data_IF_391156047376
#
_entry.id   IF_391156047376
#
_cell.length_a   1.000
_cell.length_b   1.000
_cell.length_c   1.000
_cell.angle_alpha   90.00
_cell.angle_beta   90.00
_cell.angle_gamma   90.00
#
_symmetry.space_group_name_H-M   'P 1'
#
loop_
_entity.id
_entity.type
_entity.pdbx_description
1 polymer ?
#
# COMPACT_ATOMS: atom_id res chain seq x y z
N UNK A 1 -6.11 18.05 8.60
CA UNK A 1 -6.03 16.59 7.50
C UNK A 1 -7.10 16.68 6.26
N UNK A 2 -6.16 16.40 5.25
CA UNK A 2 -6.93 16.86 4.18
C UNK A 2 -8.07 15.73 3.31
N UNK A 3 -9.16 16.34 3.90
CA UNK A 3 -10.12 15.10 3.52
C UNK A 3 -10.66 15.37 2.28
N UNK A 4 -10.70 14.30 1.31
CA UNK A 4 -10.67 14.16 -0.02
C UNK A 4 -12.31 12.91 -0.60
N UNK A 5 -13.46 12.80 0.19
CA UNK A 5 -15.01 12.13 0.14
C UNK A 5 -14.46 10.98 -0.23
N UNK A 6 -13.85 11.53 -1.66
CA UNK A 6 -14.53 10.70 -3.34
C UNK A 6 -12.49 9.19 -3.16
N UNK A 7 -11.77 9.89 -2.41
CA UNK A 7 -10.47 8.98 -2.42
C UNK A 7 -10.11 8.23 -1.10
N UNK A 8 -11.32 7.67 -0.29
CA UNK A 8 -11.12 7.62 1.11
C UNK A 8 -11.12 5.83 0.82
N UNK A 9 -9.42 4.89 0.82
CA UNK A 9 -9.54 3.80 1.73
C UNK A 9 -10.39 3.11 2.40
N UNK A 10 -11.23 1.66 1.85
CA UNK A 10 -11.57 1.34 2.64
C UNK A 10 -10.83 0.69 3.95
N UNK A 11 -11.74 0.57 5.26
CA UNK A 11 -11.07 -0.12 6.27
C UNK A 11 -10.13 -1.47 5.84
N UNK A 12 -10.60 -2.67 5.23
CA UNK A 12 -9.96 -3.66 4.92
C UNK A 12 -8.58 -3.66 4.21
N UNK A 13 -8.50 -2.70 3.00
CA UNK A 13 -7.39 -2.06 2.52
C UNK A 13 -6.51 -1.69 3.05
N UNK A 14 -6.89 -0.31 4.43
CA UNK A 14 -6.16 -0.19 5.36
C UNK A 14 -5.42 -0.69 6.11
N UNK A 15 -6.28 -1.80 6.64
CA UNK A 15 -5.61 -3.29 7.43
C UNK A 15 -4.64 -4.07 6.74
N UNK A 16 -4.96 -4.70 5.36
CA UNK A 16 -3.73 -5.68 4.99
C UNK A 16 -3.12 -4.62 4.54
N UNK A 17 -3.01 -3.52 4.64
CA UNK A 17 -1.67 -2.43 3.96
C UNK A 17 -0.69 -2.20 5.10
N UNK A 18 -1.38 -2.30 6.44
CA UNK A 18 -0.35 -1.92 7.83
C UNK A 18 0.36 -3.24 7.66
N UNK A 19 -0.63 -5.23 8.09
CA UNK A 19 -0.39 -6.26 8.00
C UNK A 19 1.28 -6.84 7.04
N UNK A 20 0.98 -5.81 5.82
CA UNK A 20 2.03 -5.95 4.28
C UNK A 20 3.29 -5.43 5.45
N UNK A 21 3.34 -4.22 5.98
CA UNK A 21 3.99 -3.25 6.03
C UNK A 21 4.79 -3.72 7.68
N UNK A 22 4.25 -4.59 8.03
CA UNK A 22 4.49 -5.03 9.63
C UNK A 22 5.10 -6.71 9.29
N UNK A 23 4.80 -7.20 8.78
CA UNK A 23 5.85 -8.55 8.23
C UNK A 23 6.89 -7.94 7.22
N UNK A 24 6.78 -7.05 6.38
CA UNK A 24 7.87 -6.79 4.88
C UNK A 24 8.00 -5.67 4.93
N UNK A 25 7.71 -4.74 6.12
CA UNK A 25 8.08 -3.14 6.13
C UNK A 25 9.56 -2.81 5.58
N UNK A 26 10.47 -3.68 6.23
CA UNK A 26 11.83 -3.02 5.04
C UNK A 26 11.94 -3.20 3.71
N UNK A 27 11.53 -4.26 2.78
CA UNK A 27 11.20 -4.79 1.54
C UNK A 27 10.39 -3.50 0.46
N UNK A 28 9.35 -2.34 1.37
CA UNK A 28 8.33 -1.62 0.99
C UNK A 28 9.55 -0.31 0.87
N UNK A 29 9.95 0.46 -0.12
CA UNK A 29 10.81 1.58 -0.25
C UNK A 29 9.78 2.88 -0.53
N UNK A 30 9.83 4.31 -0.84
CA UNK A 30 9.20 5.16 -0.58
C UNK A 30 8.88 5.00 -2.64
N UNK A 31 9.16 4.67 -3.06
CA UNK A 31 8.61 4.46 -4.58
C UNK A 31 7.77 3.45 -4.99
N UNK A 32 6.73 4.07 -5.75
CA UNK A 32 5.73 3.22 -5.97
C UNK A 32 6.24 1.90 -7.17
N UNK A 33 7.00 2.16 -7.87
CA UNK A 33 7.38 0.92 -8.67
C UNK A 33 8.05 0.08 -8.03
N UNK A 34 9.02 -0.07 -7.18
CA UNK A 34 9.26 -1.01 -6.71
C UNK A 34 8.48 -1.70 -5.37
N UNK A 35 7.49 -0.98 -5.33
CA UNK A 35 6.46 -1.45 -3.99
C UNK A 35 5.73 -2.27 -4.97
N UNK A 36 5.37 -1.97 -6.14
CA UNK A 36 4.47 -2.62 -7.03
C UNK A 36 4.92 -4.33 -7.41
N UNK A 37 6.10 -4.35 -7.55
CA UNK A 37 6.78 -5.56 -8.10
C UNK A 37 6.76 -6.34 -6.34
N UNK A 38 7.45 -5.83 -5.21
CA UNK A 38 7.77 -6.62 -4.12
C UNK A 38 6.14 -7.23 -3.61
N UNK A 39 4.82 -6.17 -4.33
CA UNK A 39 3.41 -6.74 -4.06
C UNK A 39 2.80 -7.92 -4.94
N UNK A 40 3.54 -7.59 -6.20
CA UNK A 40 3.48 -8.97 -6.93
C UNK A 40 3.83 -10.36 -6.75
N UNK A 41 5.40 -9.78 -6.17
CA UNK A 41 6.62 -11.29 -5.68
C UNK A 41 5.45 -11.94 -4.54
N UNK A 42 5.45 -10.99 -3.50
CA UNK A 42 5.26 -11.56 -2.14
C UNK A 42 3.15 -11.57 -1.91
N UNK A 43 2.58 -11.21 -2.75
CA UNK A 43 1.18 -11.35 -2.63
C UNK A 43 0.29 -11.66 -4.13
N UNK A 44 -0.37 -12.62 -4.13
CA UNK A 44 -1.09 -13.31 -4.87
C UNK A 44 -2.75 -11.97 -5.03
N UNK A 45 -2.33 -11.11 -5.63
CA UNK A 45 -3.36 -9.93 -6.02
C UNK A 45 -4.02 -10.32 -7.37
N UNK A 46 -5.45 -10.76 -7.51
CA UNK A 46 -6.06 -11.09 -9.18
C UNK A 46 -6.57 -9.68 -9.49
N UNK A 47 -6.41 -8.60 -8.97
CA UNK A 47 -7.13 -7.40 -9.37
C UNK A 47 -5.91 -6.04 -9.45
N UNK A 48 -5.73 -6.05 -10.80
CA UNK A 48 -5.33 -4.69 -10.58
C UNK A 48 -5.16 -3.07 -10.04
N UNK A 49 -6.54 -3.05 -9.81
CA UNK A 49 -6.98 -2.04 -9.04
C UNK A 49 -6.64 -1.90 -7.76
N UNK A 50 -6.74 -2.94 -6.97
CA UNK A 50 -6.52 -3.32 -5.49
C UNK A 50 -5.12 -3.59 -5.40
N UNK A 51 -3.96 -3.83 -6.50
CA UNK A 51 -2.53 -3.86 -6.39
C UNK A 51 -2.32 -1.85 -6.41
N UNK A 52 -2.78 -1.48 -7.07
CA UNK A 52 -2.29 0.07 -7.12
C UNK A 52 -2.87 0.82 -6.11
N UNK A 53 -3.94 0.72 -5.58
CA UNK A 53 -4.53 1.01 -4.54
C UNK A 53 -3.61 0.47 -2.97
N UNK A 54 -3.11 -0.30 -3.37
CA UNK A 54 -2.66 -0.95 -1.67
C UNK A 54 -0.81 -0.13 -2.17
N UNK A 55 -0.45 -0.21 -3.48
CA UNK A 55 1.13 0.07 -3.48
C UNK A 55 1.38 1.69 -2.93
N UNK A 56 -0.41 2.45 -4.14
CA UNK A 56 -0.41 3.54 -3.58
C UNK A 56 -0.19 4.11 -1.90
N UNK A 57 -0.98 3.36 -1.32
CA UNK A 57 -1.59 3.31 0.23
C UNK A 57 -0.23 3.17 1.03
N UNK A 58 0.91 1.98 0.58
CA UNK A 58 2.14 2.08 1.56
C UNK A 58 3.07 2.93 1.21
N UNK A 59 3.27 3.38 -0.09
CA UNK A 59 3.89 4.61 -0.40
C UNK A 59 3.86 5.84 0.31
N UNK A 60 2.48 6.14 0.62
CA UNK A 60 2.17 7.00 1.05
C UNK A 60 2.03 7.14 2.28
N UNK A 61 2.38 5.61 3.08
CA UNK A 61 2.25 5.24 4.69
C UNK A 61 3.98 5.64 4.99
N UNK A 62 4.48 5.22 4.02
CA UNK A 62 5.88 5.15 4.13
C UNK A 62 6.36 7.05 4.23
N UNK A 63 5.77 7.68 2.85
CA UNK A 63 6.50 8.89 2.85
C UNK A 63 5.78 9.46 4.00
N UNK A 64 4.29 9.55 4.74
CA UNK A 64 3.56 10.03 5.86
C UNK A 64 4.23 9.89 7.33
N UNK A 65 4.76 8.88 7.91
CA UNK A 65 5.10 8.55 9.06
C UNK A 65 6.39 7.64 9.30
N UNK A 66 7.70 7.82 10.09
CA UNK A 66 8.53 7.53 10.34
C UNK A 66 9.18 6.73 9.47
#
# INVERSE_FOLDING_TARGET
MKETMGRIKTTPIKRKAREMMITHGEEFSGDFKGNKDVLHKHFVIKSKKLRNVLGGLITKLKKRGK
#
